data_IF_027376265128
#
_entry.id   IF_027376265128
#
_cell.length_a   1.000
_cell.length_b   1.000
_cell.length_c   1.000
_cell.angle_alpha   90.00
_cell.angle_beta   90.00
_cell.angle_gamma   90.00
#
_symmetry.space_group_name_H-M   'P 1'
#
loop_
_entity.id
_entity.type
_entity.pdbx_description
1 polymer ?
#
# COMPACT_ATOMS: atom_id res chain seq x y z
N UNK A 1 3.48 9.75 -4.23
CA UNK A 1 3.07 11.62 -4.87
C UNK A 1 3.53 12.27 -3.64
N UNK A 2 4.34 13.10 -4.01
CA UNK A 2 4.70 14.21 -3.04
C UNK A 2 3.44 15.06 -3.02
N UNK A 3 2.29 15.15 -2.10
CA UNK A 3 1.26 16.19 -2.34
C UNK A 3 1.33 17.39 -1.75
N UNK A 4 2.63 17.72 -0.30
CA UNK A 4 2.60 18.72 0.33
C UNK A 4 3.74 19.85 -1.14
N UNK A 5 4.38 19.19 -1.74
CA UNK A 5 4.95 19.64 -2.65
C UNK A 5 3.90 20.87 -3.57
N UNK A 6 2.92 19.80 -4.02
CA UNK A 6 1.89 20.72 -4.58
C UNK A 6 1.06 21.91 -3.73
N UNK A 7 0.56 21.39 -2.24
CA UNK A 7 -0.08 22.25 -1.59
C UNK A 7 0.91 23.66 -1.46
N UNK A 8 2.25 23.19 -0.89
CA UNK A 8 3.15 24.59 -0.90
C UNK A 8 3.35 25.37 -1.89
N UNK A 9 3.49 24.64 -3.10
CA UNK A 9 3.52 25.56 -4.35
C UNK A 9 2.18 26.00 -4.65
N UNK A 10 1.07 26.02 -4.87
CA UNK A 10 -0.35 26.53 -5.02
C UNK A 10 -0.36 28.01 -4.08
N UNK A 11 -0.16 27.76 -2.40
CA UNK A 11 0.08 28.57 -1.22
C UNK A 11 1.39 29.25 -1.85
N UNK A 12 2.18 29.00 -2.51
CA UNK A 12 3.06 30.19 -2.50
C UNK A 12 3.20 30.84 -3.66
N UNK A 13 2.45 30.40 -4.68
CA UNK A 13 1.29 31.02 -6.40
C UNK A 13 0.28 32.25 -5.04
N UNK A 14 -0.21 31.89 -4.76
CA UNK A 14 -1.11 32.79 -4.16
C UNK A 14 -0.60 33.67 -3.52
N UNK A 15 0.65 33.43 -2.68
CA UNK A 15 1.76 34.82 -2.00
C UNK A 15 1.91 35.98 -3.09
N UNK A 16 2.56 35.13 -3.90
CA UNK A 16 2.96 35.86 -5.39
C UNK A 16 2.31 36.79 -6.08
N UNK A 17 0.63 36.34 -6.14
CA UNK A 17 0.07 37.13 -6.27
C UNK A 17 -0.76 38.11 -5.59
N UNK A 18 -0.75 37.96 -4.24
CA UNK A 18 -0.94 39.07 -3.16
C UNK A 18 0.16 40.18 -2.90
N UNK A 19 1.22 39.75 -3.52
CA UNK A 19 2.49 40.34 -3.59
C UNK A 19 2.37 41.56 -4.48
N UNK A 20 1.42 41.20 -5.49
CA UNK A 20 1.03 42.21 -6.75
C UNK A 20 0.40 43.35 -6.44
N UNK A 21 -0.69 43.32 -5.76
CA UNK A 21 -1.77 43.97 -5.47
C UNK A 21 -1.78 45.51 -4.54
N UNK A 22 0.14 45.37 -4.32
CA UNK A 22 0.54 47.04 -4.09
C UNK A 22 0.81 47.39 -2.28
N UNK A 23 0.80 45.81 -2.26
CA UNK A 23 1.42 45.82 -0.63
C UNK A 23 0.72 46.72 0.69
N UNK A 24 -0.36 47.35 0.41
CA UNK A 24 -2.03 47.55 1.29
C UNK A 24 -1.64 46.63 2.65
N UNK A 25 -1.11 46.91 3.39
CA UNK A 25 -1.18 46.07 4.97
C UNK A 25 -2.42 45.49 5.07
N UNK A 26 -3.49 45.84 4.88
CA UNK A 26 -5.31 45.55 5.38
C UNK A 26 -5.31 44.40 4.20
N UNK A 27 -4.87 44.21 3.22
CA UNK A 27 -5.04 43.59 1.99
C UNK A 27 -4.19 42.26 2.16
N UNK A 28 -2.74 42.30 2.38
CA UNK A 28 -1.83 41.54 2.52
C UNK A 28 -2.60 40.82 3.86
N UNK A 29 -2.91 41.45 5.18
CA UNK A 29 -3.59 40.59 6.00
C UNK A 29 -4.87 39.67 5.79
N UNK A 30 -5.28 40.53 4.97
CA UNK A 30 -6.71 39.82 4.37
C UNK A 30 -6.31 38.27 3.93
N UNK A 31 -5.31 38.39 2.92
CA UNK A 31 -4.75 37.13 1.96
C UNK A 31 -4.21 36.39 2.80
N UNK A 32 -3.57 36.49 3.66
CA UNK A 32 -2.71 35.46 4.44
C UNK A 32 -4.04 34.97 5.52
N UNK A 33 -4.88 35.46 5.57
CA UNK A 33 -5.83 35.13 6.39
C UNK A 33 -7.22 33.85 5.77
N UNK A 34 -6.88 34.28 4.41
CA UNK A 34 -7.44 33.74 3.22
C UNK A 34 -6.81 32.63 2.97
N UNK A 35 -5.39 32.33 3.11
CA UNK A 35 -4.68 31.47 1.99
C UNK A 35 -4.49 30.45 3.61
N UNK A 36 -4.87 30.96 5.06
CA UNK A 36 -4.53 29.92 6.27
C UNK A 36 -6.08 29.53 5.90
N UNK A 37 -7.22 29.52 5.92
CA UNK A 37 -8.66 29.64 5.78
C UNK A 37 -8.73 28.17 4.77
N UNK A 38 -7.97 28.40 3.49
CA UNK A 38 -8.08 27.82 2.46
C UNK A 38 -7.26 26.24 2.38
N UNK A 39 -6.59 26.01 3.37
CA UNK A 39 -5.68 25.31 3.78
C UNK A 39 -6.24 24.03 4.07
N UNK A 40 -7.09 23.69 4.78
CA UNK A 40 -7.56 22.69 4.96
C UNK A 40 -8.34 21.98 3.94
N UNK A 41 -9.00 22.88 3.28
CA UNK A 41 -9.68 22.49 2.04
C UNK A 41 -9.37 22.14 1.64
N UNK A 42 -8.31 22.84 0.64
CA UNK A 42 -7.17 22.24 -0.48
C UNK A 42 -6.26 20.86 -0.14
N UNK A 43 -6.13 20.53 1.41
CA UNK A 43 -5.72 19.04 1.55
C UNK A 43 -6.81 18.04 1.75
N UNK A 44 -7.94 18.44 2.08
CA UNK A 44 -9.32 17.60 1.67
C UNK A 44 -9.20 17.13 0.05
N UNK A 45 -9.24 18.37 -1.00
CA UNK A 45 -9.10 18.31 -2.33
C UNK A 45 -7.72 16.92 -2.76
N UNK A 46 -6.85 17.22 -2.33
CA UNK A 46 -5.53 16.39 -2.56
C UNK A 46 -5.75 15.13 -1.95
N UNK A 47 -6.55 14.86 -0.89
CA UNK A 47 -7.39 13.51 -0.42
C UNK A 47 -7.98 12.68 -1.48
N UNK A 48 -9.10 13.61 -1.49
CA UNK A 48 -10.05 13.18 -2.77
C UNK A 48 -9.52 12.75 -4.21
N UNK A 49 -8.36 13.25 -4.24
CA UNK A 49 -7.69 13.08 -5.55
C UNK A 49 -6.48 11.75 -5.48
N UNK A 50 -5.77 11.45 -4.50
CA UNK A 50 -5.37 10.52 -4.19
C UNK A 50 -5.75 9.71 -3.62
N UNK A 51 -7.12 9.28 -3.66
CA UNK A 51 -7.70 7.75 -3.53
C UNK A 51 -8.94 7.98 -4.55
N UNK A 52 -9.07 9.25 -5.32
CA UNK A 52 -9.40 8.38 -6.82
C UNK A 52 -8.60 7.51 -7.77
N UNK A 53 -7.30 8.31 -7.88
CA UNK A 53 -5.99 7.79 -8.65
C UNK A 53 -6.08 6.86 -7.63
N UNK A 54 -6.36 6.23 -6.74
CA UNK A 54 -5.50 5.06 -6.33
C UNK A 54 -7.03 3.81 -6.50
N UNK A 55 -7.91 3.99 -6.71
CA UNK A 55 -9.09 3.44 -7.20
C UNK A 55 -8.83 3.08 -9.01
N UNK A 56 -8.32 4.22 -9.51
CA UNK A 56 -8.17 3.86 -10.64
C UNK A 56 -6.85 2.84 -11.28
N UNK A 57 -6.16 2.93 -10.13
CA UNK A 57 -4.34 2.29 -10.77
C UNK A 57 -4.49 0.98 -9.96
N UNK A 58 -5.51 0.95 -9.06
CA UNK A 58 -5.68 -0.78 -8.15
C UNK A 58 -6.90 -1.52 -9.49
N UNK A 59 -7.57 -0.63 -10.02
CA UNK A 59 -8.46 -1.55 -11.45
C UNK A 59 -7.38 -2.07 -12.28
N UNK A 60 -6.33 -1.14 -12.48
CA UNK A 60 -5.19 -1.67 -13.68
C UNK A 60 -4.05 -2.60 -13.51
N UNK A 61 -4.20 -2.89 -11.75
CA UNK A 61 -3.25 -3.79 -11.20
C UNK A 61 -4.03 -4.86 -10.05
N UNK A 62 -4.47 -6.37 -11.27
CA UNK A 62 -5.00 -7.53 -10.83
C UNK A 62 -4.28 -7.92 -9.56
N UNK A 63 -3.43 -8.12 -9.70
CA UNK A 63 -2.70 -9.27 -8.80
C UNK A 63 -2.15 -8.09 -7.04
N UNK A 64 -2.48 -6.88 -7.22
CA UNK A 64 -2.23 -6.26 -6.19
C UNK A 64 -3.24 -5.19 -5.38
N UNK A 65 -3.16 -4.49 -4.19
CA UNK A 65 -4.09 -3.68 -3.81
C UNK A 65 -3.26 -2.54 -3.61
N UNK A 66 -3.59 -1.48 -4.12
CA UNK A 66 -3.12 0.16 -4.01
C UNK A 66 -3.98 1.25 -2.70
N UNK A 67 -3.38 0.49 -1.65
CA UNK A 67 -3.70 1.93 -0.80
C UNK A 67 -3.31 3.07 -0.57
N UNK A 68 -3.88 4.15 -0.24
CA UNK A 68 -3.28 5.68 0.15
C UNK A 68 -3.50 5.58 2.01
N UNK A 69 -1.63 5.48 2.14
CA UNK A 69 -1.66 5.82 3.66
C UNK A 69 -1.39 7.21 4.01
N UNK A 70 -1.19 7.52 5.19
CA UNK A 70 -1.36 8.90 5.57
C UNK A 70 0.42 8.22 6.59
N UNK A 71 1.40 9.41 5.69
CA UNK A 71 2.84 9.36 6.28
C UNK A 71 2.74 10.98 6.95
N UNK A 72 3.27 10.86 7.95
CA UNK A 72 3.54 12.87 8.73
C UNK A 72 2.53 13.72 7.83
N UNK A 73 1.37 13.19 7.85
CA UNK A 73 0.29 13.72 7.83
C UNK A 73 -0.30 14.08 5.96
N UNK A 74 0.34 13.64 5.25
CA UNK A 74 1.06 13.24 3.76
C UNK A 74 0.35 12.19 2.99
N UNK A 75 -0.57 12.02 2.13
CA UNK A 75 -1.41 10.70 1.47
C UNK A 75 -0.16 10.34 0.53
N UNK A 76 0.18 9.02 1.15
CA UNK A 76 1.77 8.54 0.28
C UNK A 76 0.63 7.14 0.12
N UNK A 77 0.88 6.82 -1.65
CA UNK A 77 0.49 5.30 -2.24
C UNK A 77 1.21 4.41 -1.84
N UNK A 78 0.85 3.29 -1.69
CA UNK A 78 1.30 2.12 -1.33
C UNK A 78 0.66 0.44 -2.48
N UNK A 79 1.76 0.41 -2.71
CA UNK A 79 1.47 -1.37 -3.83
C UNK A 79 1.67 -2.28 -2.67
N UNK A 80 0.39 -2.93 -2.41
CA UNK A 80 0.84 -4.63 -2.07
C UNK A 80 0.93 -5.36 -2.75
N UNK A 81 1.61 -6.66 -2.89
CA UNK A 81 0.79 -7.30 -3.71
C UNK A 81 -0.57 -8.34 -2.91
N UNK A 82 -1.44 -8.21 -3.86
CA UNK A 82 -2.67 -9.50 -3.24
C UNK A 82 -1.53 -10.60 -3.05
N UNK A 83 -1.83 -10.99 -2.10
CA UNK A 83 -1.52 -12.06 -1.25
C UNK A 83 -2.72 -12.99 -1.13
N UNK A 84 -3.64 -12.88 -1.87
CA UNK A 84 -5.01 -14.01 -1.95
C UNK A 84 -4.30 -15.13 -1.13
N UNK A 85 -4.86 -14.88 0.13
CA UNK A 85 -3.90 -16.38 1.09
C UNK A 85 -4.98 -16.95 0.42
N UNK A 86 -5.02 -18.04 0.04
CA UNK A 86 -5.20 -19.09 -0.62
C UNK A 86 -5.72 -19.83 1.06
N UNK A 87 -7.49 -19.82 1.04
CA UNK A 87 -7.68 -20.65 2.22
C UNK A 87 -7.82 -21.97 1.80
N UNK A 88 -6.94 -22.12 2.60
CA UNK A 88 -6.68 -23.55 2.45
C UNK A 88 -7.45 -24.31 3.26
N UNK A 89 -8.82 -24.80 2.87
CA UNK A 89 -9.91 -25.61 3.81
C UNK A 89 -8.78 -27.13 3.74
N UNK A 90 -9.18 -27.61 4.99
CA UNK A 90 -8.40 -29.20 4.89
C UNK A 90 -9.72 -30.36 4.29
N UNK A 91 -10.44 -29.87 4.37
CA UNK A 91 -11.80 -30.14 3.85
C UNK A 91 -11.45 -30.72 2.01
N UNK A 92 -10.62 -30.52 1.26
CA UNK A 92 -10.25 -30.52 -0.05
C UNK A 92 -8.95 -30.54 -0.68
N UNK A 93 -8.28 -31.29 0.01
CA UNK A 93 -7.12 -32.03 -0.08
C UNK A 93 -6.99 -33.00 -1.16
N UNK A 94 -7.52 -32.92 -2.28
CA UNK A 94 -7.74 -34.07 -2.84
C UNK A 94 -6.35 -34.25 -4.03
N UNK A 95 -5.24 -33.76 -4.17
CA UNK A 95 -4.13 -33.27 -4.52
C UNK A 95 -2.86 -34.29 -4.04
N UNK A 96 -2.32 -34.96 -4.46
CA UNK A 96 -1.80 -35.67 -3.48
C UNK A 96 -0.49 -35.61 -4.18
N UNK A 97 0.69 -35.39 -3.57
CA UNK A 97 2.60 -35.09 -3.71
C UNK A 97 3.12 -36.27 -2.90
N UNK A 98 4.35 -36.55 -3.73
CA UNK A 98 5.65 -37.82 -3.26
C UNK A 98 6.53 -37.11 -3.20
N UNK A 99 7.18 -36.96 -1.91
CA UNK A 99 8.06 -36.40 -1.55
C UNK A 99 9.67 -37.62 -1.50
N UNK A 100 10.56 -37.45 -1.78
CA UNK A 100 12.21 -38.08 -1.53
C UNK A 100 12.58 -36.87 -0.48
N UNK A 101 12.94 -37.35 0.93
CA UNK A 101 13.55 -36.69 1.97
C UNK A 101 14.54 -37.38 3.03
N UNK A 102 15.91 -36.87 2.61
CA UNK A 102 16.52 -37.04 3.35
C UNK A 102 16.41 -37.57 4.80
N UNK A 103 16.60 -38.54 5.45
CA UNK A 103 16.27 -38.97 6.66
C UNK A 103 16.42 -38.21 7.83
N UNK A 104 17.18 -37.55 8.01
CA UNK A 104 17.57 -36.36 9.09
C UNK A 104 16.02 -35.22 8.60
N UNK A 105 15.92 -34.85 7.90
CA UNK A 105 14.99 -33.76 7.42
C UNK A 105 13.57 -34.47 7.92
N UNK A 106 13.36 -35.55 7.13
CA UNK A 106 12.01 -36.43 8.19
C UNK A 106 11.97 -36.20 9.47
N UNK A 107 13.20 -36.37 10.05
CA UNK A 107 13.02 -36.45 12.01
C UNK A 107 12.72 -34.99 12.26
N UNK A 108 13.51 -34.33 11.55
CA UNK A 108 13.38 -32.58 12.34
C UNK A 108 11.58 -32.19 12.12
N UNK A 109 11.10 -32.15 10.57
CA UNK A 109 10.05 -32.11 10.35
C UNK A 109 8.92 -32.97 11.41
N UNK A 110 9.02 -34.19 12.23
CA UNK A 110 8.50 -34.99 12.99
C UNK A 110 8.74 -34.16 14.35
N UNK A 111 9.35 -34.05 14.64
CA UNK A 111 9.73 -33.33 15.89
C UNK A 111 9.36 -31.83 15.92
N UNK A 112 9.45 -30.82 14.64
CA UNK A 112 8.72 -29.60 14.86
C UNK A 112 7.34 -29.84 14.27
N UNK A 113 6.45 -30.92 13.84
CA UNK A 113 5.04 -31.30 14.05
C UNK A 113 4.35 -31.19 15.72
N UNK A 114 5.46 -32.38 16.12
CA UNK A 114 4.96 -32.56 17.56
C UNK A 114 4.97 -31.63 18.27
N UNK A 115 6.10 -30.83 18.37
CA UNK A 115 5.84 -29.60 19.35
C UNK A 115 5.42 -28.28 19.35
N UNK A 116 4.34 -28.71 17.64
CA UNK A 116 2.91 -27.64 17.85
C UNK A 116 1.72 -28.03 17.89
N UNK A 117 1.99 -29.94 18.33
CA UNK A 117 0.76 -30.51 17.95
C UNK A 117 0.37 -30.55 17.00
N UNK A 118 1.09 -31.07 15.76
CA UNK A 118 0.25 -31.12 14.52
C UNK A 118 1.01 -32.38 14.08
N UNK A 119 0.09 -32.92 12.94
CA UNK A 119 0.45 -34.05 12.26
C UNK A 119 1.79 -33.37 11.09
N UNK A 120 2.37 -34.43 10.46
CA UNK A 120 3.39 -33.69 9.89
C UNK A 120 2.89 -33.05 8.33
N UNK A 121 1.67 -33.80 8.01
CA UNK A 121 1.10 -33.49 6.59
C UNK A 121 0.52 -31.79 6.62
N UNK A 122 -0.02 -31.61 8.20
CA UNK A 122 -0.26 -30.08 8.47
C UNK A 122 0.79 -29.44 8.99
N UNK A 123 1.80 -29.70 9.21
CA UNK A 123 2.77 -28.87 9.50
C UNK A 123 3.40 -28.67 8.35
N UNK A 124 3.85 -29.18 7.38
CA UNK A 124 4.07 -29.44 6.19
C UNK A 124 3.59 -28.37 5.19
N UNK A 125 2.27 -28.38 5.12
CA UNK A 125 1.56 -27.83 4.30
C UNK A 125 1.22 -26.14 4.92
N UNK A 126 1.45 -25.92 5.84
CA UNK A 126 1.63 -24.54 6.51
C UNK A 126 2.48 -24.16 6.31
N UNK A 127 3.76 -24.90 6.08
CA UNK A 127 5.24 -24.25 5.96
C UNK A 127 5.62 -23.96 4.82
N UNK A 128 5.03 -24.17 3.50
CA UNK A 128 4.42 -24.21 2.28
C UNK A 128 4.23 -22.81 1.95
N UNK A 129 2.51 -22.49 2.51
CA UNK A 129 1.80 -21.83 2.46
C UNK A 129 2.51 -20.25 2.18
N UNK A 130 3.36 -20.32 3.59
CA UNK A 130 4.25 -19.19 3.78
C UNK A 130 5.39 -18.44 2.96
N UNK A 131 5.83 -19.65 2.53
CA UNK A 131 6.36 -19.68 1.29
C UNK A 131 6.38 -19.42 -0.03
N UNK A 132 5.19 -19.96 -0.37
CA UNK A 132 4.41 -20.00 -1.69
C UNK A 132 3.90 -18.51 -2.17
N UNK A 133 3.65 -17.61 -1.10
CA UNK A 133 3.16 -16.27 -1.38
C UNK A 133 4.11 -15.26 -1.10
N UNK A 134 5.64 -15.91 -0.87
CA UNK A 134 6.43 -14.80 -0.98
C UNK A 134 7.06 -14.68 -2.58
N UNK A 135 7.12 -16.10 -3.15
CA UNK A 135 7.69 -15.63 -4.35
C UNK A 135 6.58 -15.11 -5.48
N UNK A 136 5.92 -14.05 -5.26
CA UNK A 136 5.03 -13.92 -6.45
C UNK A 136 4.79 -12.47 -6.09
N UNK A 137 5.59 -11.99 -4.88
CA UNK A 137 5.30 -10.41 -4.34
C UNK A 137 6.70 -9.66 -4.53
N UNK A 138 7.67 -10.21 -5.68
CA UNK A 138 9.08 -9.64 -5.89
C UNK A 138 9.09 -8.93 -7.34
N UNK A 139 8.20 -8.69 -7.29
CA UNK A 139 7.99 -8.14 -9.00
C UNK A 139 8.12 -6.26 -8.94
N UNK A 140 9.02 -5.74 -9.01
CA UNK A 140 8.98 -4.41 -9.48
C UNK A 140 7.90 -4.13 -10.44
N UNK A 141 6.99 -3.25 -10.93
CA UNK A 141 5.91 -3.35 -11.51
C UNK A 141 6.27 -1.51 -12.52
N UNK A 142 6.96 -1.45 -13.38
CA UNK A 142 7.12 -0.21 -13.63
C UNK A 142 6.19 -0.03 -15.39
N UNK A 143 5.72 0.95 -15.55
CA UNK A 143 4.32 1.19 -16.55
C UNK A 143 3.97 2.54 -16.27
N UNK A 144 3.62 3.02 -18.07
CA UNK A 144 2.61 3.88 -17.84
C UNK A 144 1.11 3.60 -17.62
N UNK A 145 0.51 4.58 -16.46
CA UNK A 145 -0.87 4.42 -16.24
C UNK A 145 -1.75 4.96 -17.08
N UNK A 146 -2.38 4.56 -17.85
CA UNK A 146 -3.75 5.63 -18.84
C UNK A 146 -4.84 6.28 -17.56
N UNK A 147 -4.73 7.75 -17.87
CA UNK A 147 -6.07 8.22 -16.72
C UNK A 147 -6.92 8.53 -17.83
#
# INVERSE_FOLDING_TARGET
METKSIVSGIEAALADQLALAGGDPVVVAAGEALVAALRPALRRAMMDVAEQAALEIDAQLPDHQVEVVLRDGDPTMVVRTETSAVSFTTEDLDARLTLRLPPQLKSELEQAARSVGDSINGYVIRSLVGKASTGKAGRRVSGTFET
#
